data_IF_826498638228
#
_entry.id   IF_826498638228
#
_cell.length_a   1.000
_cell.length_b   1.000
_cell.length_c   1.000
_cell.angle_alpha   90.00
_cell.angle_beta   90.00
_cell.angle_gamma   90.00
#
_symmetry.space_group_name_H-M   'P 1'
#
loop_
_entity.id
_entity.type
_entity.pdbx_description
1 polymer ?
#
# COMPACT_ATOMS: atom_id res chain seq x y z
N UNK A 1 -1.01 -3.75 -26.02
CA UNK A 1 0.15 -3.92 -25.21
C UNK A 1 0.03 -2.99 -24.05
N UNK A 2 -0.87 -1.92 -24.49
CA UNK A 2 -1.00 -0.99 -23.39
C UNK A 2 -1.98 -1.66 -21.64
N UNK A 3 -2.59 -2.70 -22.07
CA UNK A 3 -3.64 -3.17 -20.74
C UNK A 3 -2.65 -3.77 -19.98
N UNK A 4 -1.44 -5.03 -20.18
CA UNK A 4 -0.39 -5.68 -19.45
C UNK A 4 0.10 -4.76 -18.67
N UNK A 5 0.85 -3.61 -19.56
CA UNK A 5 1.16 -2.74 -18.73
C UNK A 5 0.30 -1.87 -17.61
N UNK A 6 -0.62 -1.76 -17.87
CA UNK A 6 -1.30 -0.84 -16.69
C UNK A 6 -1.52 -2.02 -15.19
N UNK A 7 -1.63 -3.75 -16.12
CA UNK A 7 -1.85 -4.46 -15.32
C UNK A 7 -0.62 -4.96 -14.17
N UNK A 8 0.68 -4.91 -14.75
CA UNK A 8 1.85 -4.95 -13.55
C UNK A 8 2.10 -3.33 -13.21
N UNK A 9 1.99 -2.46 -13.50
CA UNK A 9 2.04 -1.13 -12.63
C UNK A 9 0.83 -1.58 -11.51
N UNK A 10 0.02 -2.09 -11.51
CA UNK A 10 -1.53 -1.66 -10.59
C UNK A 10 -1.02 -2.44 -9.64
N UNK A 11 -0.60 -3.86 -10.13
CA UNK A 11 0.44 -4.74 -9.15
C UNK A 11 1.45 -4.74 -8.60
N UNK A 12 2.20 -3.50 -9.22
CA UNK A 12 3.12 -2.67 -8.65
C UNK A 12 3.29 -1.96 -7.17
N UNK A 13 1.47 -1.04 -7.54
CA UNK A 13 1.16 -0.53 -6.24
C UNK A 13 0.78 -0.69 -5.17
N UNK A 14 0.12 -2.33 -6.00
CA UNK A 14 -0.67 -3.27 -4.60
C UNK A 14 0.13 -3.62 -3.62
N UNK A 15 1.71 -3.79 -4.97
CA UNK A 15 2.42 -5.10 -3.57
C UNK A 15 2.95 -4.05 -3.00
N UNK A 16 3.67 -2.80 -3.34
CA UNK A 16 4.64 -1.77 -2.53
C UNK A 16 3.88 -0.69 -1.65
N UNK A 17 2.41 -0.60 -1.24
CA UNK A 17 1.61 -0.02 -1.16
C UNK A 17 1.04 -0.81 -0.23
N UNK A 18 0.07 -1.33 -0.65
CA UNK A 18 -0.61 -2.36 0.18
C UNK A 18 0.10 -3.82 0.91
N UNK A 19 0.87 -4.59 0.01
CA UNK A 19 1.27 -5.74 0.96
C UNK A 19 2.52 -5.53 1.63
N UNK A 20 3.48 -4.66 1.11
CA UNK A 20 4.85 -4.46 2.28
C UNK A 20 4.65 -4.11 3.07
N UNK A 21 3.66 -3.06 3.39
CA UNK A 21 3.32 -2.52 5.10
C UNK A 21 3.09 -3.48 6.13
N UNK A 22 1.99 -4.25 5.35
CA UNK A 22 1.51 -5.67 6.03
C UNK A 22 2.70 -6.51 6.85
N UNK A 23 3.92 -6.69 5.89
CA UNK A 23 4.98 -7.32 6.14
C UNK A 23 5.61 -6.59 7.71
N UNK A 24 5.72 -5.19 7.63
CA UNK A 24 6.26 -4.16 8.03
C UNK A 24 5.91 -4.10 10.05
N UNK A 25 4.40 -4.30 9.98
CA UNK A 25 3.85 -4.82 11.17
C UNK A 25 3.80 -5.43 11.78
N UNK A 26 5.00 -5.25 13.41
CA UNK A 26 5.47 -6.60 14.25
C UNK A 26 4.60 -7.15 14.66
N UNK A 27 3.28 -6.02 14.81
CA UNK A 27 2.02 -6.57 15.83
C UNK A 27 0.59 -7.38 14.68
N UNK A 28 1.14 -8.51 14.94
CA UNK A 28 0.11 -9.19 13.87
C UNK A 28 -1.51 -9.62 13.90
N UNK A 29 -1.50 -8.91 15.19
CA UNK A 29 -3.11 -8.84 15.44
C UNK A 29 -4.10 -8.61 14.47
N UNK A 30 -4.10 -8.07 13.91
CA UNK A 30 -4.83 -7.42 12.60
C UNK A 30 -4.97 -7.02 11.43
N UNK A 31 -3.13 -7.75 11.09
CA UNK A 31 -2.80 -7.76 10.09
C UNK A 31 -3.19 -8.75 9.02
N UNK A 32 -4.32 -8.72 7.97
CA UNK A 32 -5.12 -9.56 7.85
C UNK A 32 -5.99 -8.80 6.58
N UNK A 33 -5.71 -9.15 5.03
CA UNK A 33 -6.24 -8.54 3.85
C UNK A 33 -7.56 -7.48 3.77
N UNK A 34 -8.62 -8.40 4.45
CA UNK A 34 -9.97 -8.45 5.21
C UNK A 34 -10.24 -6.88 5.88
N UNK A 35 -8.73 -6.98 6.40
CA UNK A 35 -8.89 -5.21 7.39
C UNK A 35 -8.12 -4.35 6.50
N UNK A 36 -7.42 -4.94 5.38
CA UNK A 36 -6.73 -3.53 4.77
C UNK A 36 -7.94 -3.05 3.61
N UNK A 37 -8.79 -4.06 3.42
CA UNK A 37 -9.88 -3.58 2.15
C UNK A 37 -11.32 -3.32 2.76
N UNK A 38 -11.52 -3.74 3.95
CA UNK A 38 -12.80 -3.10 4.75
C UNK A 38 -12.70 -1.96 5.24
N UNK A 39 -13.89 -1.48 4.98
CA UNK A 39 -14.07 0.47 5.68
C UNK A 39 -14.07 0.22 7.14
N UNK A 40 -14.19 -0.78 8.16
CA UNK A 40 -14.82 -0.26 9.10
C UNK A 40 -13.98 0.08 10.23
N UNK A 41 -14.48 1.05 11.06
CA UNK A 41 -13.72 1.86 12.11
C UNK A 41 -12.00 1.22 13.01
N UNK A 42 -12.25 -0.09 12.76
CA UNK A 42 -11.11 -0.53 13.45
C UNK A 42 -9.86 -0.78 11.73
N UNK A 43 -10.64 -1.62 10.73
CA UNK A 43 -9.84 -1.15 9.25
C UNK A 43 -8.69 0.68 9.52
N UNK A 44 -9.61 1.16 9.17
CA UNK A 44 -9.67 2.50 9.17
C UNK A 44 -8.23 3.15 10.08
N UNK A 45 -8.40 2.52 11.50
CA UNK A 45 -7.51 2.77 12.14
C UNK A 45 -6.28 1.75 12.41
N UNK A 46 -6.36 0.73 11.83
CA UNK A 46 -4.70 0.20 11.08
C UNK A 46 -4.14 0.91 10.17
N UNK A 47 -5.19 0.96 9.31
CA UNK A 47 -4.30 1.45 8.18
C UNK A 47 -4.05 3.31 8.38
N UNK A 48 -4.42 3.82 9.62
CA UNK A 48 -3.73 4.99 10.31
C UNK A 48 -1.84 4.73 10.88
N UNK A 49 -2.49 3.23 11.51
CA UNK A 49 -1.54 3.31 12.16
C UNK A 49 0.10 2.56 11.55
N UNK A 50 -0.57 1.92 10.40
CA UNK A 50 0.35 1.07 9.13
C UNK A 50 0.58 2.16 8.04
N UNK A 51 0.80 3.41 7.90
CA UNK A 51 0.83 4.74 7.36
C UNK A 51 1.80 5.40 7.89
N UNK A 52 1.31 5.54 9.52
CA UNK A 52 2.26 6.37 10.27
C UNK A 52 3.77 5.75 10.34
N UNK A 53 3.76 4.11 10.62
CA UNK A 53 4.84 3.55 10.65
C UNK A 53 6.26 3.97 9.64
N UNK A 54 7.43 4.52 10.15
CA UNK A 54 8.55 5.61 9.45
C UNK A 54 9.13 4.64 8.73
N UNK A 55 9.06 3.49 8.61
CA UNK A 55 9.35 2.65 7.16
C UNK A 55 8.53 2.64 6.14
N UNK A 56 7.23 2.78 6.50
CA UNK A 56 5.96 2.61 5.58
C UNK A 56 6.25 4.12 4.53
N UNK A 57 6.23 5.48 5.77
CA UNK A 57 6.56 6.46 5.29
C UNK A 57 7.52 6.66 4.14
N UNK A 58 8.54 5.94 4.39
CA UNK A 58 10.10 6.12 3.78
C UNK A 58 9.69 5.26 2.61
N UNK A 59 9.49 3.69 2.16
CA UNK A 59 8.69 3.10 1.24
C UNK A 59 7.93 4.43 0.05
N UNK A 60 7.08 4.48 0.74
CA UNK A 60 5.71 5.88 0.18
C UNK A 60 6.74 6.76 -0.51
N UNK A 61 7.87 7.51 0.33
CA UNK A 61 8.41 8.81 -0.41
C UNK A 61 9.25 8.25 -1.71
N UNK A 62 9.78 7.25 -2.13
CA UNK A 62 10.38 6.42 -2.89
C UNK A 62 9.54 5.97 -4.07
N UNK A 63 8.36 5.17 -3.93
CA UNK A 63 6.93 4.81 -4.65
C UNK A 63 6.16 5.97 -5.61
N UNK A 64 5.69 6.64 -4.98
CA UNK A 64 4.76 7.65 -5.25
C UNK A 64 5.04 8.52 -5.86
N UNK A 65 6.45 9.17 -6.43
CA UNK A 65 7.35 9.53 -7.34
C UNK A 65 7.51 9.06 -8.56
N UNK A 66 7.63 8.01 -8.15
CA UNK A 66 7.75 6.41 -9.46
C UNK A 66 6.65 6.24 -10.23
N UNK A 67 5.23 5.92 -9.34
CA UNK A 67 3.86 5.93 -9.87
C UNK A 67 3.45 7.27 -10.40
N UNK A 68 3.94 8.23 -10.42
CA UNK A 68 3.42 9.28 -10.21
C UNK A 68 4.04 9.86 -12.06
N UNK A 69 5.31 9.88 -11.73
CA UNK A 69 6.04 9.72 -13.14
C UNK A 69 5.45 9.12 -14.47
N UNK A 70 5.14 8.42 -14.00
CA UNK A 70 4.04 6.75 -14.95
C UNK A 70 3.19 7.55 -15.63
N UNK A 71 2.57 8.55 -14.77
CA UNK A 71 0.86 9.13 -15.05
C UNK A 71 -0.10 7.45 -14.03
N UNK A 72 0.78 6.98 -13.58
CA UNK A 72 -0.22 6.21 -12.31
C UNK A 72 -1.17 6.51 -11.72
N UNK A 73 -1.33 7.44 -11.08
CA UNK A 73 -1.64 8.47 -9.89
C UNK A 73 -3.00 9.77 -10.27
N UNK A 74 -2.93 9.59 -12.22
CA UNK A 74 -3.91 10.36 -12.72
C UNK A 74 -5.19 10.08 -13.35
#
# INVERSE_FOLDING_TARGET
MHVMVLEKEFMAFLAGVMMQPIMLVEDSTNADMDTMISDSEASMQFKRNLYRNPKTKTALKFLLPYLDQRGMLD
#
